data_IF_642892135137
#
_entry.id   IF_642892135137
#
_cell.length_a   1.000
_cell.length_b   1.000
_cell.length_c   1.000
_cell.angle_alpha   90.00
_cell.angle_beta   90.00
_cell.angle_gamma   90.00
#
_symmetry.space_group_name_H-M   'P 1'
#
loop_
_entity.id
_entity.type
_entity.pdbx_description
1 polymer ?
#
# COMPACT_ATOMS: atom_id res chain seq x y z
N UNK A 1 7.54 -19.02 -9.90
CA UNK A 1 7.38 -18.02 -8.89
C UNK A 1 6.14 -18.77 -8.28
N UNK A 2 6.15 -18.48 -6.66
CA UNK A 2 5.14 -18.69 -6.06
C UNK A 2 4.12 -18.27 -5.73
N UNK A 3 2.54 -18.15 -5.60
CA UNK A 3 2.02 -17.12 -5.97
C UNK A 3 1.00 -17.07 -4.53
N UNK A 4 1.37 -16.24 -3.62
CA UNK A 4 0.93 -16.10 -2.21
C UNK A 4 -0.80 -16.13 -2.59
N UNK A 5 -1.26 -16.79 -1.95
CA UNK A 5 -3.25 -17.33 -2.00
C UNK A 5 -3.50 -16.70 -0.77
N UNK A 6 -3.21 -16.93 0.61
CA UNK A 6 -3.64 -16.60 1.63
C UNK A 6 -2.82 -16.06 2.32
N UNK A 7 -3.52 -15.13 3.07
CA UNK A 7 -2.68 -14.56 4.47
C UNK A 7 -3.30 -14.76 5.70
N UNK A 8 -2.70 -15.48 6.79
CA UNK A 8 -3.11 -16.03 8.08
C UNK A 8 -2.67 -14.89 9.09
N UNK A 9 -3.58 -14.30 9.93
CA UNK A 9 -2.56 -13.58 10.79
C UNK A 9 -3.68 -14.14 11.90
N UNK A 10 -2.88 -14.94 12.99
CA UNK A 10 -3.13 -14.92 14.43
C UNK A 10 -2.47 -14.32 15.68
N UNK A 11 -3.64 -13.44 16.49
CA UNK A 11 -3.15 -12.28 17.25
C UNK A 11 -3.11 -12.92 19.16
N UNK A 12 -1.94 -12.65 19.71
CA UNK A 12 -1.46 -12.96 21.06
C UNK A 12 -1.55 -11.77 21.86
N UNK A 13 -2.94 -10.84 21.87
CA UNK A 13 -2.65 -9.53 22.45
C UNK A 13 -4.25 -9.79 23.81
N UNK A 14 -3.64 -10.09 24.94
CA UNK A 14 -4.89 -10.51 26.04
C UNK A 14 -5.62 -9.55 26.07
N UNK A 15 -5.14 -7.99 26.89
CA UNK A 15 -5.14 -6.89 27.16
C UNK A 15 -5.78 -6.15 25.99
N UNK A 16 -6.24 -6.41 24.32
CA UNK A 16 -6.10 -5.20 23.60
C UNK A 16 -7.83 -4.62 24.00
N UNK A 17 -7.68 -3.24 23.46
CA UNK A 17 -8.96 -2.75 23.74
C UNK A 17 -8.78 -1.88 22.08
N UNK A 18 -10.09 -1.48 21.92
CA UNK A 18 -10.53 -1.03 21.23
C UNK A 18 -9.91 0.43 20.22
N UNK A 19 -9.82 1.05 21.66
CA UNK A 19 -9.49 3.12 22.13
C UNK A 19 -8.56 2.76 21.61
N UNK A 20 -7.04 2.08 21.71
CA UNK A 20 -6.12 1.86 21.15
C UNK A 20 -5.62 1.75 19.89
N UNK A 21 -6.63 1.54 19.18
CA UNK A 21 -6.55 1.45 17.55
C UNK A 21 -5.77 0.24 17.20
N UNK A 22 -5.37 0.01 16.18
CA UNK A 22 -4.35 -1.21 16.02
C UNK A 22 -5.08 -2.60 15.24
N UNK A 23 -6.12 -2.67 15.15
CA UNK A 23 -7.62 -3.42 14.39
C UNK A 23 -7.24 -3.62 12.82
N UNK A 24 -7.03 -4.72 12.53
CA UNK A 24 -6.92 -4.98 11.09
C UNK A 24 -8.19 -4.29 10.06
N UNK A 25 -7.74 -3.49 9.45
CA UNK A 25 -8.92 -2.96 8.41
C UNK A 25 -8.51 -3.76 6.68
N UNK A 26 -10.01 -4.36 6.32
CA UNK A 26 -9.57 -4.87 5.34
C UNK A 26 -10.41 -3.46 4.04
N UNK A 27 -10.16 -3.63 3.33
CA UNK A 27 -10.67 -2.07 2.50
C UNK A 27 -10.88 -3.13 1.38
N UNK A 28 -12.36 -1.69 0.87
CA UNK A 28 -13.02 -2.55 -0.63
C UNK A 28 -12.10 -1.93 -1.79
N UNK A 29 -11.59 -0.30 -1.85
CA UNK A 29 -11.09 0.32 -2.68
C UNK A 29 -10.67 1.23 -1.98
N UNK A 30 -9.44 1.37 -1.36
CA UNK A 30 -9.05 2.25 -0.56
C UNK A 30 -8.33 3.74 -1.65
N UNK A 31 -8.38 3.55 -2.51
CA UNK A 31 -8.18 4.56 -3.61
C UNK A 31 -9.20 5.50 -4.01
N UNK A 32 -10.11 5.19 -3.42
CA UNK A 32 -11.76 5.99 -3.67
C UNK A 32 -12.35 6.27 -1.90
N UNK A 33 -11.50 7.00 -1.48
CA UNK A 33 -12.31 7.00 0.45
C UNK A 33 -13.69 7.02 0.39
N UNK A 34 -14.37 7.88 -0.50
CA UNK A 34 -15.58 7.98 -0.85
C UNK A 34 -16.43 6.73 -1.07
N UNK A 35 -16.41 5.69 -1.67
CA UNK A 35 -17.09 4.43 -2.06
C UNK A 35 -15.94 3.47 -1.00
N UNK A 36 -15.13 3.41 -0.34
CA UNK A 36 -14.53 2.34 0.85
C UNK A 36 -15.51 2.01 1.70
N UNK A 37 -15.50 0.64 1.33
CA UNK A 37 -16.47 0.01 2.51
C UNK A 37 -15.14 -0.20 3.28
N UNK A 38 -15.14 -0.64 4.86
CA UNK A 38 -13.39 -1.15 5.80
C UNK A 38 -14.66 -2.30 6.53
N UNK A 39 -14.10 -2.85 6.70
CA UNK A 39 -14.17 -4.29 7.62
C UNK A 39 -13.53 -4.09 8.43
N UNK A 40 -13.06 -4.30 9.88
CA UNK A 40 -12.38 -3.80 11.00
C UNK A 40 -12.00 -4.62 11.61
N UNK A 41 -11.45 -5.48 12.59
CA UNK A 41 -11.00 -6.48 13.53
C UNK A 41 -9.92 -6.02 14.59
N UNK A 42 -9.95 -5.86 15.56
CA UNK A 42 -9.48 -6.15 16.86
C UNK A 42 -8.66 -7.20 17.36
N UNK A 43 -7.15 -6.96 17.51
CA UNK A 43 -6.23 -7.96 17.39
C UNK A 43 -6.12 -8.57 18.71
N UNK A 44 -7.18 -9.54 19.01
CA UNK A 44 -7.24 -9.76 20.92
C UNK A 44 -6.55 -11.52 20.83
N UNK A 45 -6.94 -11.29 21.52
CA UNK A 45 -5.55 -12.95 21.78
C UNK A 45 -6.81 -14.01 21.33
N UNK A 46 -5.94 -14.69 20.79
CA UNK A 46 -6.65 -16.37 20.06
C UNK A 46 -7.75 -15.88 18.90
N UNK A 47 -7.47 -14.75 18.42
CA UNK A 47 -8.50 -14.82 17.04
C UNK A 47 -7.19 -14.62 15.95
N UNK A 48 -7.98 -15.49 15.34
CA UNK A 48 -7.15 -15.38 14.10
C UNK A 48 -8.28 -14.83 12.70
N UNK A 49 -7.51 -14.01 11.75
CA UNK A 49 -8.03 -13.59 10.86
C UNK A 49 -7.75 -14.04 9.28
N UNK A 50 -7.95 -14.31 8.51
CA UNK A 50 -7.59 -15.21 6.94
C UNK A 50 -8.58 -14.55 6.19
N UNK A 51 -8.08 -14.23 4.89
CA UNK A 51 -8.21 -13.57 3.90
C UNK A 51 -7.24 -13.84 2.62
N UNK A 52 -8.28 -13.95 1.26
CA UNK A 52 -7.33 -13.90 0.22
C UNK A 52 -6.28 -13.02 -0.01
N UNK A 53 -5.20 -13.28 -0.64
CA UNK A 53 -4.17 -12.49 -1.74
C UNK A 53 -4.42 -12.22 -2.96
N UNK A 54 -5.11 -11.45 -3.17
CA UNK A 54 -4.85 -11.04 -4.72
C UNK A 54 -4.91 -9.62 -5.13
N UNK A 55 -4.97 -8.99 -6.12
CA UNK A 55 -4.76 -7.55 -6.70
C UNK A 55 -5.38 -6.81 -5.99
N UNK A 56 -6.83 -6.35 -5.48
CA UNK A 56 -7.71 -5.80 -4.46
C UNK A 56 -8.07 -6.32 -3.11
N UNK A 57 -7.07 -6.96 -2.20
CA UNK A 57 -6.78 -7.89 -0.99
C UNK A 57 -6.26 -6.55 -0.27
N UNK A 58 -6.84 -4.95 -0.35
CA UNK A 58 -6.36 -4.42 0.62
C UNK A 58 -6.71 -4.56 2.06
N UNK A 59 -5.53 -4.28 2.37
CA UNK A 59 -5.45 -4.24 4.14
C UNK A 59 -4.44 -3.60 4.64
N UNK A 60 -4.66 -3.25 6.06
CA UNK A 60 -4.11 -2.45 6.88
C UNK A 60 -4.24 -2.14 8.07
N UNK A 61 -3.65 -1.19 8.99
CA UNK A 61 -4.22 -0.76 10.23
C UNK A 61 -3.76 0.65 10.38
N UNK A 62 -4.93 1.29 11.43
CA UNK A 62 -4.42 2.70 11.96
C UNK A 62 -3.61 2.66 12.75
N UNK A 63 -3.00 3.69 13.36
CA UNK A 63 -2.42 4.16 14.00
C UNK A 63 -2.59 4.01 15.62
N UNK A 64 -1.72 2.75 15.92
CA UNK A 64 -2.06 2.37 17.66
C UNK A 64 -1.59 3.83 18.76
N UNK A 65 -2.55 3.64 19.65
CA UNK A 65 -2.00 5.03 20.67
C UNK A 65 -2.94 4.65 22.08
N UNK A 66 -1.46 3.85 22.51
CA UNK A 66 -1.35 3.39 24.00
C UNK A 66 -1.44 4.30 25.18
N UNK A 67 -2.18 4.13 26.12
CA UNK A 67 -2.42 4.97 27.20
C UNK A 67 -0.90 5.05 27.90
N UNK A 68 -0.53 6.13 28.86
CA UNK A 68 0.76 6.23 29.34
C UNK A 68 1.26 4.98 30.36
N UNK A 69 -0.18 4.36 30.57
CA UNK A 69 0.74 2.78 31.40
C UNK A 69 0.56 2.03 31.04
N UNK A 70 0.31 1.93 29.64
CA UNK A 70 0.86 0.73 28.76
C UNK A 70 1.54 1.09 27.84
N UNK A 71 2.08 1.69 27.66
CA UNK A 71 3.51 2.14 26.86
C UNK A 71 4.33 0.93 26.77
N UNK A 72 4.42 -0.46 27.47
CA UNK A 72 5.23 -1.39 27.65
C UNK A 72 4.37 -2.13 26.65
N UNK A 73 3.07 -2.20 26.36
CA UNK A 73 2.25 -3.59 25.86
C UNK A 73 2.57 -2.95 24.20
N UNK A 74 2.69 -4.15 23.51
CA UNK A 74 2.79 -4.28 21.99
C UNK A 74 2.24 -5.07 21.38
N UNK A 75 1.86 -4.90 19.90
CA UNK A 75 0.82 -6.11 19.04
C UNK A 75 1.73 -6.83 18.93
N UNK A 76 1.19 -7.89 19.21
CA UNK A 76 1.78 -9.53 18.67
C UNK A 76 0.77 -10.15 17.78
N UNK A 77 1.37 -10.77 16.65
CA UNK A 77 0.92 -11.58 15.73
C UNK A 77 1.75 -12.52 14.98
N UNK A 78 1.56 -13.68 14.85
CA UNK A 78 1.88 -14.70 13.54
C UNK A 78 1.31 -14.27 12.22
N UNK A 79 2.21 -14.01 11.49
CA UNK A 79 1.72 -13.74 10.07
C UNK A 79 2.33 -15.46 9.24
N UNK A 80 1.10 -15.81 8.37
CA UNK A 80 1.69 -17.10 8.01
C UNK A 80 0.53 -16.75 6.47
N UNK A 81 2.00 -16.85 5.60
CA UNK A 81 1.70 -16.92 3.57
C UNK A 81 1.40 -18.26 3.60
N UNK A 82 0.28 -18.36 2.87
CA UNK A 82 0.43 -19.82 1.60
C UNK A 82 -0.04 -19.40 0.73
N UNK A 83 0.98 -20.19 -0.32
CA UNK A 83 1.37 -20.45 -1.70
C UNK A 83 0.97 -21.39 -2.33
N UNK A 84 0.62 -21.21 -3.85
CA UNK A 84 0.43 -22.17 -4.94
C UNK A 84 1.56 -21.98 -5.90
N UNK A 85 2.03 -23.21 -6.49
CA UNK A 85 2.46 -23.11 -7.61
C UNK A 85 1.71 -22.48 -8.63
N UNK A 86 1.12 -22.75 -8.81
CA UNK A 86 0.11 -21.76 -10.30
C UNK A 86 -1.04 -21.07 -9.63
N UNK A 87 -1.79 -20.40 -10.83
CA UNK A 87 -2.36 -19.50 -10.30
C UNK A 87 -2.91 -19.19 -11.92
N UNK A 88 -4.63 -19.07 -11.98
CA UNK A 88 -4.82 -18.64 -13.41
C UNK A 88 -4.86 -17.78 -14.04
N UNK A 89 -4.30 -17.46 -15.36
CA UNK A 89 -3.44 -16.01 -15.89
C UNK A 89 -4.35 -15.16 -15.99
N UNK A 90 -5.96 -15.14 -15.69
CA UNK A 90 -6.52 -13.47 -15.69
C UNK A 90 -5.94 -13.26 -14.51
N UNK A 91 -5.76 -13.82 -13.30
CA UNK A 91 -5.23 -13.90 -12.10
C UNK A 91 -3.91 -12.79 -12.00
N UNK A 92 -3.13 -13.85 -12.98
CA UNK A 92 -1.61 -13.22 -12.80
C UNK A 92 -1.28 -12.14 -13.52
N UNK A 93 -0.41 -11.16 -12.34
CA UNK A 93 -0.05 -10.11 -12.95
C UNK A 93 1.42 -9.62 -12.97
N UNK A 94 2.12 -9.10 -13.36
CA UNK A 94 3.26 -8.67 -13.30
C UNK A 94 3.95 -8.36 -12.22
N UNK A 95 5.20 -8.95 -12.13
CA UNK A 95 5.94 -9.26 -11.04
C UNK A 95 5.78 -7.83 -10.62
N UNK A 96 5.53 -7.20 -8.98
CA UNK A 96 5.25 -6.28 -8.62
C UNK A 96 5.94 -6.50 -6.94
N UNK A 97 6.12 -5.19 -6.02
CA UNK A 97 6.27 -5.25 -5.07
C UNK A 97 4.99 -5.25 -3.87
N UNK A 98 4.52 -4.95 -2.86
CA UNK A 98 3.61 -4.82 -1.97
C UNK A 98 3.18 -3.47 -2.56
N UNK A 99 2.24 -2.64 -2.67
CA UNK A 99 1.55 -1.59 -3.12
C UNK A 99 1.13 -0.71 -1.59
N UNK A 100 1.72 0.17 -1.32
CA UNK A 100 1.40 1.15 -0.13
C UNK A 100 0.93 2.10 -0.81
N UNK A 101 -0.48 2.35 0.40
CA UNK A 101 -1.43 3.38 -0.24
C UNK A 101 -1.19 4.53 1.15
N UNK A 102 -1.76 6.01 0.41
CA UNK A 102 -1.03 6.85 1.49
C UNK A 102 -2.56 6.93 2.22
N UNK A 103 -2.46 7.48 3.75
CA UNK A 103 -3.64 7.56 4.25
C UNK A 103 -4.57 9.14 3.55
N UNK A 104 -5.93 8.77 3.77
CA UNK A 104 -6.80 9.50 2.97
C UNK A 104 -6.54 11.20 4.06
N UNK A 105 -6.91 12.28 3.75
CA UNK A 105 -6.71 13.40 4.54
C UNK A 105 -7.97 13.05 5.87
N UNK A 106 -7.54 13.59 7.02
CA UNK A 106 -8.21 13.36 7.98
C UNK A 106 -9.93 13.57 8.06
N UNK A 107 -11.01 12.87 8.24
CA UNK A 107 -12.45 13.24 8.33
C UNK A 107 -12.64 14.52 9.09
N UNK A 108 -11.87 15.28 10.42
CA UNK A 108 -12.36 16.31 10.97
C UNK A 108 -11.40 17.59 9.95
N UNK A 109 -10.70 17.05 9.01
CA UNK A 109 -10.01 18.30 8.29
C UNK A 109 -11.57 18.52 7.31
N UNK A 110 -11.92 19.30 7.06
CA UNK A 110 -13.16 20.06 6.29
C UNK A 110 -13.38 21.81 6.51
N UNK A 111 -13.72 22.60 5.20
CA UNK A 111 -14.22 23.63 4.95
C UNK A 111 -14.45 24.30 6.63
N UNK A 112 -14.10 25.13 6.74
CA UNK A 112 -14.49 26.01 8.03
C UNK A 112 -13.84 25.40 9.76
N UNK A 113 -13.63 24.43 9.39
CA UNK A 113 -12.67 24.03 10.24
C UNK A 113 -11.08 24.60 10.68
N UNK A 114 -11.12 25.27 12.08
CA UNK A 114 -9.56 25.92 12.75
C UNK A 114 -9.36 25.18 12.92
N UNK A 115 -7.61 24.57 12.19
CA UNK A 115 -6.71 23.86 12.68
C UNK A 115 -6.21 23.87 14.28
N UNK A 116 -6.48 23.02 15.04
CA UNK A 116 -5.16 22.43 16.67
C UNK A 116 -4.43 21.60 16.37
N UNK A 117 -3.47 22.15 17.11
CA UNK A 117 -2.22 21.60 16.98
C UNK A 117 -1.53 19.99 16.84
N UNK A 118 -2.86 19.32 16.93
CA UNK A 118 -3.22 17.71 16.81
C UNK A 118 -3.47 17.61 15.43
N UNK A 119 -4.41 19.04 14.46
CA UNK A 119 -4.54 18.37 13.33
C UNK A 119 -3.20 18.73 12.83
N UNK A 120 -2.30 19.75 13.19
CA UNK A 120 -1.65 19.92 12.40
C UNK A 120 -0.44 18.71 12.47
N UNK A 121 0.23 18.30 13.19
CA UNK A 121 0.95 16.82 13.88
C UNK A 121 0.41 15.93 12.74
N UNK A 122 -1.34 15.48 12.48
CA UNK A 122 -1.69 14.53 12.15
C UNK A 122 -1.36 14.99 10.60
N UNK A 123 -1.54 16.16 9.95
CA UNK A 123 -1.24 16.48 8.48
C UNK A 123 -0.02 16.49 8.25
N UNK A 124 1.10 16.76 9.46
CA UNK A 124 2.36 16.55 8.79
C UNK A 124 2.93 15.46 9.54
N UNK A 125 2.61 14.36 9.77
CA UNK A 125 2.52 12.87 9.62
C UNK A 125 2.13 12.24 7.99
N UNK A 126 1.04 12.89 7.93
CA UNK A 126 0.49 12.37 6.67
C UNK A 126 0.93 12.15 5.28
N UNK A 127 1.47 13.73 5.09
CA UNK A 127 2.96 14.14 4.67
C UNK A 127 4.09 14.21 4.63
N UNK A 128 4.36 13.78 5.22
CA UNK A 128 5.92 13.09 5.88
C UNK A 128 5.83 11.49 5.24
N UNK A 129 4.63 10.38 5.71
CA UNK A 129 4.73 9.43 5.16
C UNK A 129 4.30 9.07 3.54
N UNK A 130 3.37 10.07 2.99
CA UNK A 130 3.52 10.28 1.38
C UNK A 130 4.47 10.24 0.82
N UNK A 131 5.01 11.41 1.29
CA UNK A 131 6.91 11.62 0.63
C UNK A 131 7.73 10.59 0.85
N UNK A 132 7.64 9.90 1.94
CA UNK A 132 8.72 8.79 2.25
C UNK A 132 8.05 7.82 1.35
N UNK A 133 6.76 7.32 0.33
CA UNK A 133 6.31 6.12 -0.26
C UNK A 133 6.87 6.98 -1.65
N UNK A 134 6.66 8.16 -1.73
CA UNK A 134 7.24 8.55 -3.19
C UNK A 134 8.51 8.83 -3.60
N UNK A 135 9.49 9.17 -2.52
CA UNK A 135 10.76 8.69 -2.10
C UNK A 135 11.20 7.25 -2.51
N UNK A 136 10.49 6.25 -2.18
CA UNK A 136 10.81 4.76 -2.11
C UNK A 136 10.60 4.70 -3.81
N UNK A 137 9.61 5.26 -4.07
CA UNK A 137 9.12 4.47 -5.62
C UNK A 137 9.61 5.11 -6.56
N UNK A 138 10.30 6.58 -6.34
CA UNK A 138 11.42 6.67 -6.95
C UNK A 138 12.59 6.34 -7.57
N UNK A 139 13.27 5.69 -6.31
CA UNK A 139 14.56 4.48 -6.01
C UNK A 139 14.55 3.61 -6.23
N UNK A 140 12.78 2.65 -6.78
CA UNK A 140 12.87 1.65 -7.22
C UNK A 140 12.62 1.44 -8.54
N UNK A 141 12.05 2.93 -9.21
CA UNK A 141 12.15 3.18 -10.47
C UNK A 141 13.41 3.27 -10.79
N UNK A 142 13.99 3.87 -10.91
CA UNK A 142 15.53 4.31 -10.81
C UNK A 142 16.02 3.23 -10.82
N UNK A 143 16.43 2.54 -9.83
CA UNK A 143 17.03 0.61 -9.76
C UNK A 143 16.34 -0.21 -11.48
N UNK A 144 15.29 -0.34 -11.12
CA UNK A 144 14.50 -0.96 -12.08
C UNK A 144 14.89 -0.26 -13.74
N UNK A 145 15.05 0.94 -13.74
CA UNK A 145 15.76 1.76 -14.74
C UNK A 145 17.25 0.95 -14.80
N UNK A 146 18.06 0.99 -13.97
CA UNK A 146 19.56 0.67 -13.88
C UNK A 146 19.34 -0.83 -14.55
N UNK A 147 18.35 -1.42 -14.17
CA UNK A 147 18.32 -3.01 -14.40
C UNK A 147 18.92 -3.53 -16.12
N UNK A 148 17.44 -2.65 -16.20
CA UNK A 148 17.11 -2.81 -17.55
C UNK A 148 18.43 -2.50 -18.48
N UNK A 149 18.92 -1.59 -18.29
CA UNK A 149 20.14 -0.78 -18.99
C UNK A 149 21.15 -1.95 -19.30
N UNK A 150 21.70 -2.02 -17.51
CA UNK A 150 22.42 -3.20 -17.51
C UNK A 150 22.06 -4.62 -18.43
N UNK A 151 21.07 -5.03 -18.49
CA UNK A 151 20.61 -6.40 -19.77
C UNK A 151 20.31 -6.10 -20.52
N UNK A 152 20.38 -4.72 -21.20
CA UNK A 152 20.18 -4.27 -22.82
C UNK A 152 21.44 -4.10 -22.88
N UNK A 153 22.80 -4.15 -22.47
CA UNK A 153 24.02 -3.48 -22.76
C UNK A 153 24.43 -4.73 -23.38
N UNK A 154 25.06 -4.50 -24.63
CA UNK A 154 25.51 -5.87 -25.04
C UNK A 154 26.76 -5.87 -24.59
N UNK A 155 26.50 -7.48 -24.42
CA UNK A 155 27.53 -8.35 -24.35
C UNK A 155 28.79 -7.96 -25.55
N UNK A 156 30.17 -8.33 -24.77
CA UNK A 156 31.52 -7.80 -25.60
C UNK A 156 31.18 -9.14 -27.05
N UNK A 157 30.18 -10.14 -26.87
CA UNK A 157 30.21 -11.27 -27.74
C UNK A 157 29.18 -10.76 -28.53
N UNK A 158 29.17 -10.09 -29.76
CA UNK A 158 27.87 -9.30 -30.34
C UNK A 158 26.74 -10.62 -30.59
N UNK A 159 25.69 -10.47 -29.47
CA UNK A 159 24.31 -11.28 -30.17
C UNK A 159 23.25 -10.14 -29.56
N UNK A 160 22.50 -9.69 -30.55
CA UNK A 160 21.43 -8.66 -30.11
C UNK A 160 20.32 -9.63 -29.71
N UNK A 161 19.88 -9.71 -28.72
CA UNK A 161 18.14 -10.13 -28.38
C UNK A 161 17.42 -8.42 -28.69
N UNK A 162 16.62 -8.77 -29.67
CA UNK A 162 15.13 -7.82 -29.74
C UNK A 162 14.55 -7.95 -28.63
N UNK A 163 14.29 -7.03 -27.45
CA UNK A 163 12.65 -6.91 -27.41
C UNK A 163 12.26 -5.62 -26.49
N UNK A 164 11.63 -4.63 -26.81
CA UNK A 164 11.01 -3.77 -26.20
C UNK A 164 11.10 -2.69 -25.42
N UNK A 165 12.31 -1.68 -26.35
CA UNK A 165 11.82 -0.26 -25.84
C UNK A 165 10.95 0.41 -25.78
N UNK A 166 10.24 0.45 -24.93
CA UNK A 166 9.11 1.43 -24.33
C UNK A 166 9.69 3.14 -24.69
N UNK A 167 9.54 3.66 -25.82
CA UNK A 167 9.98 5.19 -25.95
C UNK A 167 9.99 6.01 -24.77
N UNK A 168 10.79 7.21 -24.63
CA UNK A 168 10.05 8.37 -23.44
C UNK A 168 8.96 8.93 -24.22
N UNK A 169 8.35 9.21 -25.31
CA UNK A 169 7.33 9.40 -25.74
C UNK A 169 6.11 8.82 -25.16
N UNK A 170 5.94 7.47 -25.47
CA UNK A 170 5.19 6.61 -24.91
C UNK A 170 4.63 7.04 -22.96
N UNK A 171 5.47 7.67 -22.46
CA UNK A 171 5.69 7.79 -20.90
C UNK A 171 4.88 9.20 -20.68
N UNK A 172 5.28 10.21 -21.22
CA UNK A 172 4.83 11.31 -21.77
C UNK A 172 3.27 11.22 -21.88
N UNK A 173 2.64 10.73 -22.96
CA UNK A 173 1.19 10.43 -23.52
C UNK A 173 0.41 9.75 -22.55
N UNK A 174 1.06 8.62 -21.26
CA UNK A 174 0.10 8.43 -19.95
C UNK A 174 0.17 9.58 -18.98
N UNK A 175 1.47 9.77 -18.85
CA UNK A 175 1.20 11.00 -17.84
C UNK A 175 -0.12 11.87 -18.36
N UNK A 176 0.20 12.25 -19.52
CA UNK A 176 -1.04 13.33 -19.78
C UNK A 176 -2.20 13.07 -19.90
N UNK A 177 -2.28 11.68 -20.08
CA UNK A 177 -3.70 11.08 -20.16
C UNK A 177 -3.99 11.23 -18.74
N UNK A 178 -3.72 11.07 -17.68
CA UNK A 178 -3.55 11.15 -16.49
C UNK A 178 -4.15 12.21 -15.68
N UNK A 179 -3.04 13.44 -16.31
CA UNK A 179 -3.66 14.68 -16.03
C UNK A 179 -4.64 15.13 -16.44
N UNK A 180 -5.34 14.94 -17.17
CA UNK A 180 -6.40 15.05 -17.89
C UNK A 180 -7.55 14.37 -17.57
N UNK A 181 -7.62 13.29 -17.20
CA UNK A 181 -8.02 12.59 -16.29
C UNK A 181 -8.55 12.97 -14.87
N UNK A 182 -7.30 13.16 -14.06
CA UNK A 182 -7.66 14.55 -13.04
C UNK A 182 -8.62 15.72 -13.37
N UNK A 183 -8.05 16.27 -13.96
CA UNK A 183 -8.67 17.15 -14.24
C UNK A 183 -10.32 17.20 -14.57
N UNK A 184 -10.30 16.20 -15.11
CA UNK A 184 -12.23 15.91 -15.20
C UNK A 184 -12.67 15.56 -14.38
N UNK A 185 -12.31 14.97 -13.17
CA UNK A 185 -12.61 13.67 -11.80
C UNK A 185 -13.21 15.44 -10.94
N UNK A 186 -12.16 16.38 -11.12
CA UNK A 186 -12.25 17.41 -10.36
C UNK A 186 -12.48 18.99 -11.01
N UNK A 187 -13.56 19.46 -11.42
CA UNK A 187 -13.71 20.49 -12.24
C UNK A 187 -13.85 21.23 -11.14
N UNK A 188 -13.39 22.80 -11.26
CA UNK A 188 -13.77 23.75 -9.66
C UNK A 188 -14.68 23.65 -9.29
#
# INVERSE_FOLDING_TARGET
MLHRRINLLIYLNEEWEEAWGGAIELHSDPHNPGADTVESFLPVFNRAVIFETNEYSWHGFRRIKLPPDKQHVSRKSFSIYLYTKERPAEETVAPHTTFYLPQPLPENIKAGHTLTEGDLLELDICMQNRDGLLKMYQKLLIEKEQRLRDALQPNRDGALRDQLILSSRSMKFVMALQRLKYRLRHPF
#
